data_IF_746210147441
#
_entry.id   IF_746210147441
#
_cell.length_a   1.000
_cell.length_b   1.000
_cell.length_c   1.000
_cell.angle_alpha   90.00
_cell.angle_beta   90.00
_cell.angle_gamma   90.00
#
_symmetry.space_group_name_H-M   'P 1'
#
loop_
_entity.id
_entity.type
_entity.pdbx_description
1 polymer ?
#
# COMPACT_ATOMS: atom_id res chain seq x y z
N UNK A 1 5.98 45.16 15.47
CA UNK A 1 5.31 43.69 15.41
C UNK A 1 4.14 43.94 14.79
N UNK A 2 3.67 43.16 13.48
CA UNK A 2 2.86 42.84 13.14
C UNK A 2 1.16 42.02 13.39
N UNK A 3 0.10 42.07 13.24
CA UNK A 3 0.01 41.01 14.09
C UNK A 3 -0.93 40.17 13.14
N UNK A 4 -1.01 39.15 13.69
CA UNK A 4 -1.26 37.62 12.65
C UNK A 4 -2.64 37.88 12.57
N UNK A 5 -3.22 37.89 11.30
CA UNK A 5 -4.52 37.30 10.99
C UNK A 5 -4.67 36.10 10.50
N UNK A 6 -5.55 35.75 11.44
CA UNK A 6 -6.38 34.17 11.31
C UNK A 6 -7.10 34.10 10.12
N UNK A 7 -6.78 33.24 8.91
CA UNK A 7 -7.64 33.19 7.85
C UNK A 7 -8.41 32.03 8.70
N UNK A 8 -10.16 32.24 8.23
CA UNK A 8 -10.77 31.15 8.78
C UNK A 8 -10.74 29.73 8.11
N UNK A 9 -10.80 28.72 8.14
CA UNK A 9 -10.62 27.55 7.72
C UNK A 9 -11.75 27.34 6.22
N UNK A 10 -11.37 26.60 5.03
CA UNK A 10 -12.13 26.48 3.85
C UNK A 10 -13.50 26.01 4.09
N UNK A 11 -14.80 26.19 4.05
CA UNK A 11 -15.79 25.73 3.88
C UNK A 11 -16.17 24.91 2.96
N UNK A 12 -15.88 23.53 3.22
CA UNK A 12 -16.14 22.84 2.17
C UNK A 12 -18.02 22.54 1.88
N UNK A 13 -17.85 22.72 0.59
CA UNK A 13 -19.36 22.47 0.53
C UNK A 13 -19.84 21.58 -0.28
N UNK A 14 -20.92 20.76 0.89
CA UNK A 14 -21.48 19.18 0.68
C UNK A 14 -21.95 19.31 -0.81
N UNK A 15 -21.69 19.06 -1.60
CA UNK A 15 -22.02 18.30 -3.31
C UNK A 15 -21.30 17.30 -3.51
N UNK A 16 -21.71 16.31 -2.57
CA UNK A 16 -21.33 15.16 -2.47
C UNK A 16 -22.16 14.16 -4.16
N UNK A 17 -21.23 14.29 -5.11
CA UNK A 17 -21.80 13.03 -6.40
C UNK A 17 -22.06 11.60 -5.82
N UNK A 18 -23.04 11.28 -5.64
CA UNK A 18 -23.22 9.99 -5.47
C UNK A 18 -22.67 8.85 -6.18
N UNK A 19 -21.48 8.63 -6.39
CA UNK A 19 -20.59 7.83 -7.60
C UNK A 19 -20.84 6.85 -6.70
N UNK A 20 -21.33 5.81 -8.15
CA UNK A 20 -21.46 4.15 -7.19
C UNK A 20 -20.45 3.63 -7.03
N UNK A 21 -19.90 2.41 -5.87
CA UNK A 21 -19.47 1.80 -5.79
C UNK A 21 -18.27 0.83 -6.69
N UNK A 22 -19.30 0.60 -8.04
CA UNK A 22 -19.12 0.56 -9.37
C UNK A 22 -17.99 1.20 -10.00
N UNK A 23 -18.07 2.69 -10.10
CA UNK A 23 -17.63 3.71 -10.54
C UNK A 23 -16.30 3.87 -9.98
N UNK A 24 -15.88 3.94 -8.37
CA UNK A 24 -15.10 4.14 -8.18
C UNK A 24 -13.84 2.85 -7.82
N UNK A 25 -14.67 1.38 -7.91
CA UNK A 25 -14.07 0.30 -7.95
C UNK A 25 -13.22 0.47 -9.76
N UNK A 26 -13.60 0.65 -10.76
CA UNK A 26 -13.38 0.94 -11.53
C UNK A 26 -12.57 2.11 -12.59
N UNK A 27 -12.14 2.86 -11.16
CA UNK A 27 -11.27 4.37 -11.53
C UNK A 27 -10.11 3.96 -10.35
N UNK A 28 -10.14 3.00 -9.64
CA UNK A 28 -9.15 2.83 -8.68
C UNK A 28 -8.17 1.65 -9.74
N UNK A 29 -8.76 1.00 -9.77
CA UNK A 29 -8.04 -0.13 -10.72
C UNK A 29 -7.47 0.06 -11.40
N UNK A 30 -7.65 0.93 -12.14
CA UNK A 30 -6.62 1.53 -13.69
C UNK A 30 -5.70 2.33 -12.95
N UNK A 31 -5.27 2.97 -12.20
CA UNK A 31 -4.00 3.15 -11.98
C UNK A 31 -2.43 2.56 -12.16
N UNK A 32 -2.75 1.12 -11.61
CA UNK A 32 -1.83 0.16 -11.92
C UNK A 32 -2.29 -0.48 -12.69
N UNK A 33 -2.80 -0.50 -13.26
CA UNK A 33 -3.42 -2.09 -14.56
C UNK A 33 -2.42 -2.11 -15.59
N UNK A 34 -1.81 -0.85 -16.03
CA UNK A 34 -1.02 -0.58 -17.43
C UNK A 34 0.23 -1.47 -16.83
N UNK A 35 0.84 -1.12 -15.72
CA UNK A 35 1.97 -1.25 -15.22
C UNK A 35 1.64 -3.21 -14.86
N UNK A 36 0.40 -3.89 -14.23
CA UNK A 36 0.48 -4.98 -14.42
C UNK A 36 0.40 -6.02 -15.55
N UNK A 37 -0.67 -5.28 -16.39
CA UNK A 37 -0.77 -5.97 -17.74
C UNK A 37 0.47 -6.20 -18.41
N UNK A 38 2.07 -4.98 -18.41
CA UNK A 38 3.31 -4.76 -18.65
C UNK A 38 4.02 -6.09 -18.04
N UNK A 39 3.71 -6.87 -16.91
CA UNK A 39 4.50 -7.77 -16.06
C UNK A 39 3.57 -8.70 -16.91
N UNK A 40 2.14 -9.12 -16.52
CA UNK A 40 1.54 -10.43 -17.15
C UNK A 40 2.26 -10.40 -18.48
N UNK A 41 2.27 -9.85 -19.11
CA UNK A 41 2.94 -9.67 -20.85
C UNK A 41 4.09 -10.38 -20.71
N UNK A 42 4.98 -9.84 -20.03
CA UNK A 42 6.75 -10.34 -19.51
C UNK A 42 6.55 -11.50 -19.27
N UNK A 43 5.43 -12.19 -18.22
CA UNK A 43 5.45 -13.14 -17.73
C UNK A 43 4.69 -14.28 -18.87
N UNK A 44 3.98 -13.56 -19.60
CA UNK A 44 3.39 -14.65 -21.03
C UNK A 44 4.57 -15.21 -22.05
N UNK A 45 5.42 -13.82 -22.12
CA UNK A 45 6.39 -14.43 -23.21
C UNK A 45 7.29 -15.31 -22.55
N UNK A 46 7.44 -15.42 -21.07
CA UNK A 46 8.38 -16.49 -20.58
C UNK A 46 7.60 -17.83 -20.19
N UNK A 47 6.53 -17.81 -20.14
CA UNK A 47 5.58 -19.11 -20.19
C UNK A 47 5.40 -18.99 -18.61
N UNK A 48 5.98 -18.14 -17.56
CA UNK A 48 6.13 -17.86 -16.37
C UNK A 48 4.61 -17.94 -16.07
N UNK A 49 3.38 -17.86 -16.27
CA UNK A 49 2.38 -17.44 -15.74
C UNK A 49 1.70 -18.54 -14.91
N UNK A 50 3.11 -19.80 -15.51
CA UNK A 50 2.23 -20.95 -14.39
C UNK A 50 3.11 -21.34 -13.40
N UNK A 51 3.75 -20.79 -12.86
CA UNK A 51 4.06 -20.02 -11.70
C UNK A 51 3.77 -19.18 -11.00
N UNK A 52 2.41 -18.69 -11.39
CA UNK A 52 1.48 -17.22 -10.95
C UNK A 52 0.38 -18.11 -10.04
N UNK A 53 0.18 -19.21 -8.98
CA UNK A 53 -0.75 -19.63 -8.21
C UNK A 53 -0.83 -19.02 -6.70
N UNK A 54 -1.17 -18.47 -6.06
CA UNK A 54 -1.52 -17.61 -4.93
C UNK A 54 -0.19 -18.06 -4.07
N UNK A 55 -0.39 -19.30 -4.00
CA UNK A 55 0.90 -19.84 -3.01
C UNK A 55 1.99 -19.30 -2.92
N UNK A 56 2.44 -19.13 -4.63
CA UNK A 56 3.74 -19.02 -4.59
C UNK A 56 3.94 -17.40 -5.34
N UNK A 57 2.75 -16.66 -5.48
CA UNK A 57 3.08 -14.99 -5.44
C UNK A 57 3.07 -14.65 -3.99
N UNK A 58 2.56 -15.48 -2.85
CA UNK A 58 2.46 -14.82 -1.54
C UNK A 58 4.10 -15.56 -1.14
N UNK A 59 4.86 -16.21 -1.88
CA UNK A 59 6.31 -16.77 -1.42
C UNK A 59 7.43 -15.91 -1.80
N UNK A 60 7.34 -15.57 -3.22
CA UNK A 60 7.71 -14.41 -3.82
C UNK A 60 7.52 -13.27 -3.24
N UNK A 61 6.67 -12.53 -2.98
CA UNK A 61 6.16 -11.70 -1.73
C UNK A 61 6.94 -11.44 -0.31
N UNK A 62 6.91 -12.24 0.16
CA UNK A 62 7.46 -12.68 1.67
C UNK A 62 9.57 -12.56 0.96
N UNK A 63 9.69 -13.55 -0.02
CA UNK A 63 10.97 -13.40 -0.51
C UNK A 63 11.71 -11.82 -0.36
N UNK A 64 10.62 -11.10 -1.21
CA UNK A 64 11.05 -9.55 -1.96
C UNK A 64 10.98 -9.02 -0.63
N UNK A 65 10.16 -8.78 0.52
CA UNK A 65 10.09 -8.61 1.74
C UNK A 65 10.65 -8.28 2.50
N UNK A 66 11.79 -9.83 2.33
CA UNK A 66 12.99 -10.18 3.10
C UNK A 66 14.43 -9.38 2.46
N UNK A 67 14.28 -9.10 1.11
CA UNK A 67 15.41 -8.73 0.26
C UNK A 67 15.04 -6.79 0.65
N UNK A 68 13.93 -6.51 0.68
CA UNK A 68 13.83 -4.92 1.23
C UNK A 68 14.37 -4.08 2.30
N UNK A 69 14.98 -5.51 3.57
CA UNK A 69 16.19 -5.03 4.47
C UNK A 69 17.35 -4.67 4.11
N UNK A 70 17.99 -5.21 2.87
CA UNK A 70 19.43 -4.91 2.50
C UNK A 70 19.61 -3.65 2.02
N UNK A 71 19.41 -2.78 1.62
CA UNK A 71 18.96 -0.86 1.58
C UNK A 71 19.59 -0.61 2.90
N UNK A 72 19.08 -1.04 3.99
CA UNK A 72 19.39 -0.39 5.05
C UNK A 72 20.89 -1.28 6.21
N UNK A 73 21.92 -0.40 5.99
CA UNK A 73 23.09 -0.91 6.82
C UNK A 73 23.12 -0.96 8.39
N UNK A 74 24.10 -1.52 9.20
CA UNK A 74 23.93 -2.07 10.10
C UNK A 74 23.94 -0.79 10.98
N UNK A 75 24.50 0.75 10.83
CA UNK A 75 25.01 1.40 11.08
C UNK A 75 23.95 2.69 10.86
N UNK A 76 23.02 3.07 11.32
CA UNK A 76 22.06 4.36 11.04
C UNK A 76 20.57 3.82 10.16
N UNK A 77 19.46 3.77 10.87
CA UNK A 77 18.31 3.41 10.69
C UNK A 77 17.66 4.10 9.93
N UNK A 78 18.07 5.35 9.44
CA UNK A 78 17.39 6.24 8.15
C UNK A 78 18.47 5.85 7.24
N UNK A 79 20.01 5.65 6.64
CA UNK A 79 20.76 5.87 5.95
C UNK A 79 20.15 4.02 5.09
N UNK A 80 19.75 4.98 3.85
CA UNK A 80 18.92 3.45 2.67
C UNK A 80 19.99 3.93 1.41
N UNK A 81 20.18 2.92 0.80
CA UNK A 81 20.64 2.55 -1.01
C UNK A 81 19.67 2.86 -1.49
N UNK A 82 19.48 4.24 -2.63
CA UNK A 82 18.74 4.60 -2.74
C UNK A 82 17.89 4.00 -3.90
N UNK A 83 19.18 3.66 -4.64
CA UNK A 83 18.49 2.96 -5.92
C UNK A 83 17.98 1.42 -5.33
N UNK A 84 18.76 0.89 -4.71
CA UNK A 84 18.61 -0.45 -3.85
C UNK A 84 17.32 -0.44 -2.92
N UNK A 85 16.49 0.52 -2.54
CA UNK A 85 15.45 0.50 -1.94
C UNK A 85 14.71 0.46 -2.66
N UNK A 86 14.59 1.33 -3.97
CA UNK A 86 13.90 1.61 -5.25
C UNK A 86 13.62 -0.11 -6.00
N UNK A 87 14.36 -0.94 -6.03
CA UNK A 87 14.46 -1.95 -6.40
C UNK A 87 12.97 -3.02 -5.72
N UNK A 88 13.39 -2.86 -4.60
CA UNK A 88 13.12 -4.26 -3.47
C UNK A 88 11.73 -3.62 -3.44
N UNK A 89 11.46 -2.16 -3.46
CA UNK A 89 9.77 -1.77 -2.96
C UNK A 89 9.36 -2.10 -4.23
N UNK A 90 9.73 -2.17 -4.92
CA UNK A 90 9.20 -2.24 -6.41
C UNK A 90 8.47 -3.62 -6.68
N UNK A 91 9.69 -4.39 -5.93
CA UNK A 91 9.08 -5.90 -6.42
C UNK A 91 8.54 -6.39 -5.37
N UNK A 92 8.16 -6.09 -4.09
CA UNK A 92 7.24 -5.53 -2.72
C UNK A 92 6.06 -5.56 -3.48
N UNK A 93 5.73 -4.35 -3.97
CA UNK A 93 3.96 -3.65 -4.52
C UNK A 93 3.85 -4.64 -5.51
N UNK A 94 4.44 -5.21 -6.61
CA UNK A 94 4.50 -5.68 -7.75
C UNK A 94 3.66 -7.39 -7.42
N UNK A 95 4.45 -8.18 -6.59
CA UNK A 95 3.78 -9.38 -5.80
C UNK A 95 2.61 -9.25 -4.76
N UNK A 96 2.67 -7.96 -4.30
CA UNK A 96 1.23 -7.97 -3.53
C UNK A 96 0.16 -7.67 -4.87
N UNK A 97 0.45 -6.75 -5.51
CA UNK A 97 -0.29 -6.30 -7.17
C UNK A 97 -0.82 -7.43 -7.55
N UNK A 98 0.01 -8.26 -8.04
CA UNK A 98 -0.57 -9.43 -8.29
C UNK A 98 -0.98 -10.49 -7.71
N UNK A 99 -0.76 -10.06 -6.43
CA UNK A 99 -1.82 -11.43 -5.87
C UNK A 99 -3.18 -11.02 -5.65
N UNK A 100 -3.15 -9.64 -5.48
CA UNK A 100 -4.53 -8.34 -5.57
C UNK A 100 -5.26 -8.98 -6.49
N UNK A 101 -4.82 -8.48 -7.67
CA UNK A 101 -5.35 -8.78 -8.99
C UNK A 101 -5.58 -10.50 -8.90
N UNK A 102 -5.07 -11.44 -8.45
CA UNK A 102 -5.63 -12.56 -9.06
C UNK A 102 -6.64 -13.11 -8.03
N UNK A 103 -7.16 -12.27 -7.12
CA UNK A 103 -7.87 -12.75 -6.08
C UNK A 103 -9.22 -11.29 -6.04
N UNK A 104 -9.02 -10.56 -7.12
CA UNK A 104 -10.17 -9.65 -7.37
C UNK A 104 -10.29 -8.96 -6.47
N UNK A 105 -8.96 -8.40 -5.81
CA UNK A 105 -8.75 -7.27 -4.54
C UNK A 105 -8.77 -5.83 -5.13
N UNK A 106 -9.84 -5.31 -4.57
CA UNK A 106 -9.59 -3.80 -5.10
C UNK A 106 -8.69 -3.24 -3.78
N UNK A 107 -7.72 -2.78 -3.82
CA UNK A 107 -6.16 -2.89 -3.42
C UNK A 107 -6.73 -1.65 -1.67
N UNK A 108 -7.26 -0.42 -2.73
CA UNK A 108 -7.86 0.97 -1.71
C UNK A 108 -8.70 0.65 -0.69
N UNK A 109 -9.41 -0.43 -0.94
CA UNK A 109 -10.66 -1.12 -0.19
C UNK A 109 -9.71 -1.25 0.70
N UNK A 110 -9.30 -2.37 0.27
CA UNK A 110 -8.35 -3.49 1.69
C UNK A 110 -7.76 -2.62 3.17
N UNK A 111 -7.32 -1.56 1.92
CA UNK A 111 -6.11 -0.45 2.82
C UNK A 111 -6.87 0.30 3.80
N UNK A 112 -7.87 0.98 3.25
CA UNK A 112 -9.21 1.83 3.91
C UNK A 112 -9.63 0.96 5.08
N UNK A 113 -10.46 -0.35 4.89
CA UNK A 113 -10.45 -0.82 5.93
C UNK A 113 -9.71 -1.87 7.30
N UNK A 114 -8.59 -1.73 6.61
CA UNK A 114 -7.67 -1.87 7.52
C UNK A 114 -6.97 -0.89 8.33
N UNK A 115 -7.57 0.43 7.66
CA UNK A 115 -7.17 1.60 8.93
C UNK A 115 -8.20 1.78 9.66
N UNK A 116 -9.28 1.70 9.30
CA UNK A 116 -10.40 1.80 9.84
C UNK A 116 -10.47 0.56 11.40
N UNK A 117 -9.70 -0.34 11.31
CA UNK A 117 -10.01 -1.58 12.03
C UNK A 117 -8.47 -1.23 12.57
N UNK A 118 -7.68 -0.53 12.24
CA UNK A 118 -6.37 -0.32 13.00
C UNK A 118 -6.65 1.17 13.99
N UNK A 119 -7.57 2.12 13.87
CA UNK A 119 -8.12 3.17 14.51
C UNK A 119 -8.92 2.74 15.48
N UNK A 120 -10.12 1.29 15.62
CA UNK A 120 -10.64 1.08 16.22
C UNK A 120 -9.71 0.08 17.61
N UNK A 121 -8.78 -0.22 17.03
CA UNK A 121 -7.63 -1.37 17.59
C UNK A 121 -7.26 -0.80 18.31
N UNK A 122 -6.42 0.90 17.78
CA UNK A 122 -5.03 1.41 18.57
C UNK A 122 -6.32 3.03 18.81
N UNK A 123 -6.66 3.13 20.02
CA UNK A 123 -7.64 4.46 19.63
C UNK A 123 -6.07 5.47 20.44
N UNK A 124 -6.59 6.75 19.96
CA UNK A 124 -5.15 7.55 19.96
C UNK A 124 -5.01 8.20 21.43
N UNK A 125 -6.26 8.06 22.04
CA UNK A 125 -5.65 8.81 23.60
C UNK A 125 -5.38 7.37 24.42
N UNK A 126 -4.94 6.25 23.82
CA UNK A 126 -4.66 4.63 24.51
C UNK A 126 -3.18 4.67 23.85
N UNK A 127 -3.22 4.82 22.86
CA UNK A 127 -1.46 4.39 21.72
C UNK A 127 -0.32 5.43 21.62
N UNK A 128 -0.87 6.66 22.24
CA UNK A 128 -0.15 8.20 21.62
C UNK A 128 1.08 7.68 22.75
N UNK A 129 2.31 7.57 21.86
CA UNK A 129 3.85 7.87 22.10
C UNK A 129 4.20 6.10 22.54
N UNK A 130 3.07 5.10 22.31
CA UNK A 130 3.71 3.56 22.62
C UNK A 130 3.51 2.65 21.69
N UNK A 131 4.33 1.52 21.86
CA UNK A 131 4.70 0.40 20.79
C UNK A 131 4.33 -0.69 20.97
N UNK A 132 3.27 -0.28 22.44
CA UNK A 132 2.65 -1.65 23.19
C UNK A 132 1.16 -2.11 22.21
N UNK A 133 0.89 -3.52 22.34
CA UNK A 133 0.36 -4.30 21.91
C UNK A 133 -1.42 -3.58 22.16
N UNK A 134 -2.36 -3.61 20.97
CA UNK A 134 -3.58 -3.33 21.75
C UNK A 134 -4.17 -4.03 23.19
N UNK A 135 -3.65 -5.01 23.21
CA UNK A 135 -3.63 -5.81 24.53
C UNK A 135 -3.41 -5.84 25.96
N UNK A 136 -2.41 -4.36 25.82
CA UNK A 136 -1.55 -4.37 26.92
C UNK A 136 -1.40 -2.79 26.85
N UNK A 137 -2.62 -2.04 26.09
CA UNK A 137 -2.88 -0.73 26.04
C UNK A 137 -3.60 0.03 27.09
#
# INVERSE_FOLDING_TARGET
MSPFTFLPPPQYSHKIRKFSHQAVFEAHHDRYRTTLAADQELSRCRDWQQFHNSKDLAVALSIETSELQQPFPWKGNEEAHPEKLKEELADVLMYALLLADKHGLDIKQIIDDKIKRNNEKYPVEKAKGTAKKYNEL
#
